data_IF_387592865236
#
_entry.id   IF_387592865236
#
_cell.length_a   1.000
_cell.length_b   1.000
_cell.length_c   1.000
_cell.angle_alpha   90.00
_cell.angle_beta   90.00
_cell.angle_gamma   90.00
#
_symmetry.space_group_name_H-M   'P 1'
#
loop_
_entity.id
_entity.type
_entity.pdbx_description
1 polymer ?
#
# COMPACT_ATOMS: atom_id res chain seq x y z
N UNK A 1 94.47 -18.26 52.75
CA UNK A 1 93.34 -18.81 53.01
C UNK A 1 91.83 -17.87 53.68
N UNK A 2 92.83 -16.64 53.87
CA UNK A 2 92.00 -15.83 54.79
C UNK A 2 91.13 -14.60 53.69
N UNK A 3 91.56 -14.61 52.47
CA UNK A 3 90.71 -13.26 51.43
C UNK A 3 89.24 -13.99 50.92
N UNK A 4 89.19 -15.54 50.78
CA UNK A 4 87.86 -16.19 50.02
C UNK A 4 86.86 -16.17 51.39
N UNK A 5 87.16 -16.17 52.59
CA UNK A 5 86.61 -16.12 53.51
C UNK A 5 85.64 -14.54 54.06
N UNK A 6 86.69 -13.62 53.70
CA UNK A 6 85.72 -12.45 53.85
C UNK A 6 85.01 -12.03 52.46
N UNK A 7 85.70 -12.62 51.37
CA UNK A 7 84.58 -12.06 50.18
C UNK A 7 83.53 -13.16 50.42
N UNK A 8 82.81 -14.26 50.88
CA UNK A 8 81.91 -14.78 50.83
C UNK A 8 81.23 -14.22 51.90
N UNK A 9 81.33 -13.58 53.18
CA UNK A 9 81.29 -13.00 54.36
C UNK A 9 80.30 -11.29 53.85
N UNK A 10 80.98 -10.73 53.17
CA UNK A 10 80.87 -9.58 52.28
C UNK A 10 79.65 -9.57 51.31
N UNK A 11 80.05 -10.77 50.54
CA UNK A 11 78.91 -10.53 49.47
C UNK A 11 77.48 -11.64 49.82
N UNK A 12 77.18 -12.40 51.11
CA UNK A 12 76.09 -13.20 51.94
C UNK A 12 76.04 -11.48 52.72
N UNK A 13 76.49 -10.50 53.06
CA UNK A 13 75.73 -9.55 53.45
C UNK A 13 75.20 -8.14 52.69
N UNK A 14 75.76 -8.19 51.76
CA UNK A 14 76.09 -6.78 50.53
C UNK A 14 74.54 -7.32 49.34
N UNK A 15 74.52 -8.89 49.50
CA UNK A 15 73.42 -9.63 48.01
C UNK A 15 71.98 -8.83 49.04
N UNK A 16 71.98 -9.20 50.12
CA UNK A 16 70.54 -9.44 50.62
C UNK A 16 69.98 -7.58 50.89
N UNK A 17 70.75 -6.89 50.91
CA UNK A 17 70.62 -5.33 51.28
C UNK A 17 70.65 -4.47 50.07
N UNK A 18 71.42 -4.73 48.96
CA UNK A 18 71.14 -4.48 47.57
C UNK A 18 69.56 -4.98 47.28
N UNK A 19 69.39 -6.08 46.89
CA UNK A 19 67.36 -6.85 47.13
C UNK A 19 66.83 -6.19 47.87
N UNK A 20 67.02 -5.73 48.91
CA UNK A 20 65.68 -5.53 49.87
C UNK A 20 65.88 -3.80 49.51
N UNK A 21 66.96 -2.86 49.13
CA UNK A 21 66.90 -1.72 48.41
C UNK A 21 66.15 -1.41 47.64
N UNK A 22 66.21 -2.36 46.56
CA UNK A 22 65.75 -2.71 45.19
C UNK A 22 64.19 -2.75 45.20
N UNK A 23 63.66 -3.70 46.17
CA UNK A 23 62.69 -4.02 46.35
C UNK A 23 61.50 -3.02 47.35
N UNK A 24 62.56 -2.03 47.76
CA UNK A 24 62.22 -0.59 48.93
C UNK A 24 61.65 0.44 47.38
N UNK A 25 62.71 0.54 46.99
CA UNK A 25 62.47 1.44 45.67
C UNK A 25 61.30 1.05 44.85
N UNK A 26 61.13 -0.33 44.23
CA UNK A 26 59.92 -0.71 43.28
C UNK A 26 58.92 -0.37 43.89
N UNK A 27 58.37 -0.83 45.10
CA UNK A 27 57.27 -0.27 45.91
C UNK A 27 56.94 1.12 46.03
N UNK A 28 58.00 2.10 46.44
CA UNK A 28 57.76 3.24 46.28
C UNK A 28 57.61 4.01 44.75
N UNK A 29 57.83 3.47 44.05
CA UNK A 29 57.75 3.43 42.90
C UNK A 29 56.58 3.21 41.99
N UNK A 30 55.89 2.19 42.58
CA UNK A 30 54.74 1.45 41.94
C UNK A 30 53.67 2.57 42.62
N UNK A 31 53.92 2.43 44.17
CA UNK A 31 52.99 3.33 44.97
C UNK A 31 52.52 4.63 44.30
N UNK A 32 53.20 5.32 43.85
CA UNK A 32 53.16 6.56 43.23
C UNK A 32 52.40 6.88 41.72
N UNK A 33 52.76 5.54 40.55
CA UNK A 33 52.12 5.15 39.50
C UNK A 33 50.72 4.59 39.92
N UNK A 34 50.78 4.36 41.01
CA UNK A 34 49.38 3.46 41.72
C UNK A 34 48.14 4.68 41.49
N UNK A 35 48.84 5.53 42.08
CA UNK A 35 47.90 6.80 42.71
C UNK A 35 47.42 7.71 41.22
N UNK A 36 48.59 7.60 40.89
CA UNK A 36 48.27 8.30 39.66
C UNK A 36 47.24 8.23 38.53
N UNK A 37 47.32 6.69 38.47
CA UNK A 37 46.52 5.37 37.64
C UNK A 37 44.84 5.61 38.11
N UNK A 38 44.94 5.81 39.34
CA UNK A 38 43.48 6.00 40.07
C UNK A 38 43.08 7.32 39.95
N UNK A 39 43.41 8.39 39.93
CA UNK A 39 43.03 9.92 39.42
C UNK A 39 42.91 10.33 37.86
N UNK A 40 43.26 9.47 37.31
CA UNK A 40 43.49 9.35 35.86
C UNK A 40 42.35 8.65 35.38
N UNK A 41 41.94 7.51 35.83
CA UNK A 41 41.22 6.44 35.96
C UNK A 41 39.36 7.42 36.36
N UNK A 42 39.63 8.29 37.39
CA UNK A 42 38.55 8.77 38.05
C UNK A 42 38.35 10.14 36.95
N UNK A 43 38.99 11.16 36.61
CA UNK A 43 38.75 11.67 35.64
C UNK A 43 37.95 11.02 34.11
N UNK A 44 38.86 9.84 33.80
CA UNK A 44 38.20 9.19 32.60
C UNK A 44 36.79 8.74 32.94
N UNK A 45 36.20 8.06 33.94
CA UNK A 45 35.31 7.92 34.45
C UNK A 45 34.33 8.98 34.59
N UNK A 46 34.67 10.09 35.02
CA UNK A 46 33.64 11.07 35.35
C UNK A 46 33.15 12.20 33.53
N UNK A 47 34.38 11.74 32.82
CA UNK A 47 34.38 12.37 31.13
C UNK A 47 33.20 11.22 30.92
N UNK A 48 33.27 9.89 30.64
CA UNK A 48 32.35 8.89 30.52
C UNK A 48 30.70 9.12 30.35
N UNK A 49 30.81 9.63 31.79
CA UNK A 49 29.61 10.13 32.42
C UNK A 49 28.98 10.73 31.57
N UNK A 50 29.88 12.00 31.80
CA UNK A 50 29.35 13.48 30.73
C UNK A 50 28.67 12.61 29.20
N UNK A 51 29.51 12.26 28.35
CA UNK A 51 29.15 11.41 27.27
C UNK A 51 28.04 10.66 27.16
N UNK A 52 27.72 10.28 28.29
CA UNK A 52 26.33 8.73 28.25
C UNK A 52 25.03 9.94 27.96
N UNK A 53 25.32 11.50 29.40
CA UNK A 53 24.06 12.30 29.83
C UNK A 53 24.30 12.92 28.38
N UNK A 54 25.01 13.45 27.84
CA UNK A 54 24.85 14.33 26.18
C UNK A 54 23.98 13.65 25.32
N UNK A 55 24.45 11.87 24.96
CA UNK A 55 24.02 11.58 24.43
C UNK A 55 22.38 11.11 24.56
N UNK A 56 21.90 11.10 25.73
CA UNK A 56 20.47 11.29 26.32
C UNK A 56 19.82 11.94 25.38
N UNK A 57 20.45 13.12 26.17
CA UNK A 57 19.58 14.51 25.62
C UNK A 57 19.73 14.98 24.28
N UNK A 58 20.79 13.98 23.53
CA UNK A 58 20.39 14.78 21.85
C UNK A 58 19.23 13.72 21.58
N UNK A 59 19.63 12.40 22.07
CA UNK A 59 18.56 11.00 22.05
C UNK A 59 17.00 11.83 21.60
N UNK A 60 16.88 12.08 23.48
CA UNK A 60 15.86 12.60 23.61
C UNK A 60 15.38 13.90 22.88
N UNK A 61 15.89 14.82 22.52
CA UNK A 61 15.70 15.80 21.50
C UNK A 61 14.75 15.07 20.13
N UNK A 62 16.08 14.45 19.93
CA UNK A 62 16.00 14.03 18.28
C UNK A 62 14.06 12.76 18.35
N UNK A 63 14.15 11.99 19.02
CA UNK A 63 12.74 11.06 19.31
C UNK A 63 11.81 12.08 19.26
N UNK A 64 11.69 13.08 20.18
CA UNK A 64 10.77 14.73 20.13
C UNK A 64 10.27 14.95 19.01
N UNK A 65 11.48 15.69 18.10
CA UNK A 65 11.29 16.28 16.89
C UNK A 65 10.96 15.06 15.90
N UNK A 66 11.11 13.71 15.92
CA UNK A 66 10.65 12.45 14.96
C UNK A 66 9.30 12.30 15.41
N UNK A 67 8.73 12.59 16.68
CA UNK A 67 7.14 12.21 17.06
C UNK A 67 6.35 13.19 16.37
N UNK A 68 7.14 15.23 16.38
CA UNK A 68 6.31 16.13 16.23
C UNK A 68 5.90 15.71 14.69
N UNK A 69 7.04 15.48 13.98
CA UNK A 69 7.39 14.94 12.56
C UNK A 69 6.02 14.22 11.92
N UNK A 70 6.56 13.00 12.61
CA UNK A 70 5.20 11.93 12.55
C UNK A 70 3.80 12.59 12.80
N UNK A 71 3.73 13.04 13.68
CA UNK A 71 2.28 13.91 13.82
C UNK A 71 1.66 14.37 12.36
N UNK A 72 2.59 15.47 12.45
CA UNK A 72 2.10 16.53 11.13
C UNK A 72 2.16 15.67 10.00
N UNK A 73 2.88 14.48 10.14
CA UNK A 73 2.55 14.04 8.46
C UNK A 73 1.72 13.29 8.45
N UNK A 74 1.15 12.69 9.50
CA UNK A 74 -0.25 11.85 9.52
C UNK A 74 -1.44 12.56 9.68
N UNK A 75 -1.50 13.57 10.36
CA UNK A 75 -2.57 14.95 10.12
C UNK A 75 -2.58 15.14 8.72
N UNK A 76 -1.94 15.83 7.78
CA UNK A 76 -1.88 15.97 6.68
C UNK A 76 -1.97 14.74 5.94
N UNK A 77 -1.64 13.45 6.11
CA UNK A 77 -1.99 12.34 5.07
C UNK A 77 -3.42 12.05 5.42
N UNK A 78 -4.01 12.32 6.53
CA UNK A 78 -5.26 11.66 6.60
C UNK A 78 -6.37 13.22 5.93
N UNK A 79 -6.01 14.15 6.22
CA UNK A 79 -6.65 15.53 5.29
C UNK A 79 -6.77 14.79 3.78
N UNK A 80 -5.55 15.14 3.50
CA UNK A 80 -5.31 14.53 1.82
C UNK A 80 -6.15 13.46 1.17
N UNK A 81 -5.87 12.49 2.15
CA UNK A 81 -6.43 11.45 1.69
C UNK A 81 -8.34 11.13 1.55
N UNK A 82 -8.90 11.81 2.35
CA UNK A 82 -10.50 12.04 2.92
C UNK A 82 -11.19 12.91 1.64
N UNK A 83 -9.91 14.04 0.93
CA UNK A 83 -10.42 15.02 0.03
C UNK A 83 -10.12 14.27 -1.93
N UNK A 84 -9.18 13.23 -1.63
CA UNK A 84 -8.72 12.80 -3.39
C UNK A 84 -9.36 11.45 -3.41
N UNK A 85 -9.74 10.96 -2.27
CA UNK A 85 -11.12 9.76 -2.42
C UNK A 85 -12.29 9.70 -3.11
N UNK A 86 -13.32 11.15 -2.28
CA UNK A 86 -14.25 11.92 -2.21
C UNK A 86 -14.30 12.50 -3.80
N UNK A 87 -13.49 13.45 -4.14
CA UNK A 87 -12.87 13.95 -5.58
C UNK A 87 -12.95 12.83 -6.45
N UNK A 88 -12.03 11.77 -5.85
CA UNK A 88 -11.79 10.88 -7.21
C UNK A 88 -12.38 9.90 -7.84
N UNK A 89 -13.17 9.60 -6.44
CA UNK A 89 -14.79 8.36 -6.42
C UNK A 89 -15.29 9.41 -7.90
N UNK A 90 -16.04 10.64 -7.39
CA UNK A 90 -16.77 11.67 -8.20
C UNK A 90 -16.64 11.75 -9.58
N UNK A 91 -15.09 12.14 -9.83
CA UNK A 91 -14.72 12.02 -11.21
C UNK A 91 -14.51 10.68 -11.82
N UNK A 92 -14.16 9.93 -11.18
CA UNK A 92 -14.14 8.32 -11.93
C UNK A 92 -15.67 7.65 -12.33
N UNK A 93 -16.72 8.11 -11.48
CA UNK A 93 -18.14 7.97 -11.84
C UNK A 93 -18.43 8.60 -12.59
N UNK A 94 -18.37 9.94 -12.89
CA UNK A 94 -18.72 10.82 -13.51
C UNK A 94 -18.14 10.57 -15.47
N UNK A 95 -16.76 10.03 -15.41
CA UNK A 95 -16.17 9.97 -16.67
C UNK A 95 -16.46 8.63 -17.03
N UNK A 96 -16.65 7.73 -16.37
CA UNK A 96 -17.55 5.88 -16.46
C UNK A 96 -18.88 6.34 -17.24
N UNK A 97 -19.76 7.27 -16.34
CA UNK A 97 -20.77 7.35 -16.93
C UNK A 97 -21.44 7.89 -18.10
N UNK A 98 -19.85 9.23 -18.29
CA UNK A 98 -20.43 9.82 -20.04
C UNK A 98 -19.50 8.93 -20.56
N UNK A 99 -18.52 7.63 -20.38
CA UNK A 99 -18.28 6.81 -21.50
C UNK A 99 -19.06 6.23 -21.49
N UNK A 100 -19.86 5.27 -20.86
CA UNK A 100 -21.24 4.21 -21.33
C UNK A 100 -22.27 5.16 -21.90
N UNK A 101 -22.65 6.15 -21.28
CA UNK A 101 -23.48 7.45 -22.37
C UNK A 101 -22.97 7.51 -23.59
N UNK A 102 -21.93 7.76 -24.08
CA UNK A 102 -21.96 8.06 -25.39
C UNK A 102 -21.63 6.49 -26.31
N UNK A 103 -20.99 5.31 -25.61
CA UNK A 103 -21.32 4.61 -26.30
C UNK A 103 -22.40 3.71 -26.76
N UNK A 104 -23.82 4.43 -25.55
CA UNK A 104 -24.97 4.01 -25.77
C UNK A 104 -25.98 4.52 -26.76
N UNK A 105 -25.43 5.93 -26.92
CA UNK A 105 -26.12 6.38 -28.13
C UNK A 105 -25.63 5.87 -29.31
N UNK A 106 -24.39 5.87 -29.52
CA UNK A 106 -23.75 5.63 -31.08
C UNK A 106 -24.33 3.55 -31.18
N UNK A 107 -24.81 3.04 -30.08
CA UNK A 107 -24.99 1.98 -30.29
C UNK A 107 -26.85 2.08 -30.75
N UNK A 108 -27.41 2.82 -30.32
CA UNK A 108 -28.78 3.31 -30.42
C UNK A 108 -29.16 3.59 -31.88
N UNK A 109 -27.85 4.44 -32.22
CA UNK A 109 -27.82 4.67 -33.65
C UNK A 109 -27.50 4.11 -34.56
N UNK A 110 -26.89 3.24 -34.62
CA UNK A 110 -26.56 1.80 -35.52
C UNK A 110 -27.77 0.84 -35.21
N UNK A 111 -28.54 0.80 -34.48
CA UNK A 111 -29.76 -0.09 -34.33
C UNK A 111 -30.67 0.56 -35.01
N UNK A 112 -31.11 2.20 -34.98
CA UNK A 112 -32.17 2.46 -35.21
C UNK A 112 -31.62 2.86 -37.21
N UNK A 113 -30.36 2.70 -37.59
CA UNK A 113 -29.98 2.49 -39.30
C UNK A 113 -30.74 1.08 -39.71
N UNK A 114 -30.34 0.02 -38.70
CA UNK A 114 -30.53 -1.10 -39.09
C UNK A 114 -31.63 -1.31 -39.11
N UNK A 115 -32.64 -0.99 -38.06
CA UNK A 115 -34.45 -0.91 -38.55
C UNK A 115 -34.47 -0.38 -39.74
N UNK A 116 -34.20 1.23 -39.43
CA UNK A 116 -34.66 2.23 -40.91
C UNK A 116 -34.45 1.18 -42.53
N UNK A 117 -33.38 0.61 -42.75
CA UNK A 117 -32.63 -0.15 -43.37
C UNK A 117 -34.14 -1.29 -43.50
N UNK A 118 -34.27 -2.29 -42.51
CA UNK A 118 -34.88 -3.41 -42.63
C UNK A 118 -36.18 -2.79 -43.17
N UNK A 119 -36.62 -1.62 -42.51
CA UNK A 119 -38.33 -1.25 -42.71
C UNK A 119 -38.05 -0.52 -44.25
N UNK A 120 -37.49 -0.03 -45.12
CA UNK A 120 -37.32 0.51 -46.63
C UNK A 120 -37.07 -0.73 -47.64
N UNK A 121 -37.00 -1.94 -46.94
CA UNK A 121 -36.51 -3.10 -48.02
C UNK A 121 -37.40 -4.65 -47.30
N UNK A 122 -38.88 -4.10 -47.19
CA UNK A 122 -39.74 -5.51 -46.75
C UNK A 122 -40.00 -6.12 -47.48
N UNK A 123 -40.19 -7.25 -47.65
CA UNK A 123 -40.13 -8.43 -48.71
C UNK A 123 -41.11 -9.36 -48.16
N UNK A 124 -41.18 -9.53 -46.96
CA UNK A 124 -41.79 -10.23 -46.11
C UNK A 124 -41.75 -9.74 -44.87
N UNK A 125 -43.58 -9.07 -44.34
CA UNK A 125 -43.45 -8.02 -43.38
C UNK A 125 -43.85 -9.21 -41.68
N UNK A 126 -44.32 -9.87 -42.01
CA UNK A 126 -44.64 -11.01 -41.24
C UNK A 126 -43.36 -11.42 -39.85
N UNK A 127 -42.35 -11.75 -41.26
CA UNK A 127 -41.15 -12.55 -40.77
C UNK A 127 -40.13 -11.71 -40.29
N UNK A 128 -40.08 -10.26 -41.07
CA UNK A 128 -39.32 -9.26 -40.49
C UNK A 128 -39.72 -8.51 -39.16
N UNK A 129 -40.89 -8.38 -38.86
CA UNK A 129 -41.26 -8.06 -37.78
C UNK A 129 -40.93 -8.43 -36.63
N UNK A 130 -41.13 -9.97 -36.26
CA UNK A 130 -40.47 -11.21 -35.76
C UNK A 130 -38.72 -10.99 -35.21
N UNK A 131 -38.05 -10.79 -36.62
CA UNK A 131 -36.75 -10.58 -36.61
C UNK A 131 -36.44 -8.88 -35.88
N UNK A 132 -37.13 -7.91 -36.26
CA UNK A 132 -36.85 -6.45 -35.48
C UNK A 132 -37.35 -6.86 -34.21
N UNK A 133 -38.05 -7.53 -33.71
CA UNK A 133 -37.98 -7.97 -32.09
C UNK A 133 -37.01 -8.64 -30.97
N UNK A 134 -36.03 -9.21 -31.83
CA UNK A 134 -35.15 -9.99 -31.23
C UNK A 134 -34.41 -9.06 -31.34
N UNK A 135 -34.06 -8.42 -32.66
CA UNK A 135 -32.70 -6.65 -32.85
C UNK A 135 -32.84 -6.23 -31.93
N UNK A 136 -34.58 -5.58 -31.14
CA UNK A 136 -34.59 -4.40 -30.21
C UNK A 136 -33.96 -5.06 -28.59
N UNK A 137 -33.40 -5.84 -28.77
CA UNK A 137 -32.62 -6.72 -27.34
C UNK A 137 -31.27 -5.48 -27.53
N UNK A 138 -30.52 -5.66 -28.36
CA UNK A 138 -29.35 -4.76 -28.02
C UNK A 138 -29.16 -3.46 -27.46
N UNK A 139 -30.17 -2.68 -28.17
CA UNK A 139 -30.47 -0.81 -27.37
C UNK A 139 -31.35 -0.61 -26.12
N UNK A 140 -32.16 -2.28 -25.86
CA UNK A 140 -32.68 -2.53 -24.46
C UNK A 140 -31.60 -2.54 -23.33
N UNK A 141 -30.59 -3.78 -23.56
CA UNK A 141 -29.31 -3.96 -22.48
C UNK A 141 -29.13 -2.52 -22.89
N UNK A 142 -28.34 -1.87 -23.24
CA UNK A 142 -27.51 -0.75 -23.52
C UNK A 142 -28.66 0.03 -22.67
N UNK A 143 -29.32 0.30 -23.22
CA UNK A 143 -30.14 1.34 -21.81
C UNK A 143 -30.31 1.19 -20.35
N UNK A 144 -30.58 -0.30 -20.11
CA UNK A 144 -30.45 -1.03 -18.98
C UNK A 144 -29.10 -0.79 -18.15
N UNK A 145 -28.02 -0.99 -19.02
CA UNK A 145 -26.69 -1.03 -18.42
C UNK A 145 -26.22 0.22 -17.90
N UNK A 146 -26.59 1.18 -18.82
CA UNK A 146 -26.94 2.64 -18.73
C UNK A 146 -27.57 3.14 -16.96
N UNK A 147 -28.73 2.51 -17.30
CA UNK A 147 -29.52 2.82 -16.09
C UNK A 147 -29.15 2.45 -14.43
N UNK A 148 -28.69 0.96 -14.92
CA UNK A 148 -27.98 0.93 -13.49
C UNK A 148 -26.94 1.38 -12.94
N UNK A 149 -26.35 2.04 -14.27
CA UNK A 149 -24.86 2.93 -14.18
C UNK A 149 -25.21 4.43 -13.40
N UNK A 150 -26.49 4.59 -13.08
CA UNK A 150 -26.99 5.86 -13.22
C UNK A 150 -27.56 6.07 -11.55
N UNK A 151 -27.86 4.78 -11.88
CA UNK A 151 -28.79 4.58 -10.50
C UNK A 151 -28.16 3.80 -9.43
N UNK A 152 -27.44 4.75 -8.64
CA UNK A 152 -26.46 3.66 -7.04
C UNK A 152 -27.52 3.33 -6.49
N UNK A 153 -28.73 3.41 -6.49
CA UNK A 153 -30.07 2.31 -5.65
C UNK A 153 -29.96 0.70 -5.77
N UNK A 154 -29.76 0.21 -5.23
CA UNK A 154 -29.55 -1.29 -4.90
C UNK A 154 -31.38 -1.78 -5.34
N UNK A 155 -32.37 -0.99 -4.83
CA UNK A 155 -33.67 -1.80 -5.43
C UNK A 155 -33.69 -1.53 -6.55
N UNK A 156 -33.50 -0.34 -7.42
CA UNK A 156 -33.92 0.02 -8.61
C UNK A 156 -32.73 -1.22 -9.38
N UNK A 157 -32.13 -1.78 -9.39
CA UNK A 157 -31.08 -2.73 -10.04
C UNK A 157 -31.95 -3.97 -9.48
N UNK A 158 -32.16 -4.34 -8.68
CA UNK A 158 -32.82 -5.54 -8.71
C UNK A 158 -34.34 -5.20 -9.57
N UNK A 159 -35.29 -4.23 -9.87
CA UNK A 159 -36.09 -4.07 -10.61
C UNK A 159 -35.90 -4.26 -11.64
N UNK A 160 -34.91 -3.75 -12.36
CA UNK A 160 -34.09 -3.56 -14.03
C UNK A 160 -33.96 -5.20 -14.21
N UNK A 161 -33.21 -5.62 -13.01
CA UNK A 161 -33.08 -7.31 -13.56
C UNK A 161 -34.02 -8.19 -13.52
N UNK A 162 -35.23 -8.11 -12.75
CA UNK A 162 -36.77 -8.61 -13.26
C UNK A 162 -37.51 -8.53 -14.53
N UNK A 163 -36.88 -7.14 -14.83
CA UNK A 163 -37.75 -6.64 -16.10
C UNK A 163 -36.72 -7.31 -17.26
N UNK A 164 -35.88 -7.14 -17.18
CA UNK A 164 -34.78 -7.94 -18.41
C UNK A 164 -35.09 -9.36 -18.26
N UNK A 165 -35.39 -10.14 -17.28
CA UNK A 165 -35.47 -11.49 -17.00
C UNK A 165 -37.02 -12.12 -18.14
N UNK A 166 -38.14 -10.56 -17.89
CA UNK A 166 -39.20 -11.12 -18.43
C UNK A 166 -38.95 -10.79 -19.97
N UNK A 167 -37.77 -10.20 -20.55
CA UNK A 167 -37.80 -9.41 -21.91
C UNK A 167 -37.16 -10.57 -22.32
N UNK A 168 -36.14 -11.10 -21.49
CA UNK A 168 -35.74 -12.72 -22.29
C UNK A 168 -36.43 -13.86 -22.66
N UNK A 169 -37.68 -14.29 -21.80
CA UNK A 169 -38.15 -14.83 -21.92
C UNK A 169 -38.94 -14.36 -23.27
N UNK A 170 -39.75 -13.54 -23.64
CA UNK A 170 -40.16 -12.77 -24.53
C UNK A 170 -39.59 -12.97 -25.67
N UNK A 171 -38.23 -12.40 -25.66
CA UNK A 171 -37.32 -13.22 -26.92
C UNK A 171 -37.11 -14.10 -27.65
N UNK A 172 -37.24 -14.92 -26.48
CA UNK A 172 -37.10 -16.68 -26.92
C UNK A 172 -38.34 -16.84 -27.72
N UNK A 173 -39.70 -16.39 -27.35
CA UNK A 173 -41.04 -16.94 -27.66
C UNK A 173 -40.84 -16.30 -28.95
N UNK A 174 -40.01 -15.06 -29.38
CA UNK A 174 -40.48 -14.31 -30.91
C UNK A 174 -39.35 -15.11 -31.71
N UNK A 175 -38.11 -15.62 -31.05
CA UNK A 175 -37.02 -16.45 -31.95
C UNK A 175 -37.79 -17.94 -32.42
N UNK A 176 -38.87 -18.41 -31.56
CA UNK A 176 -38.77 -19.89 -31.51
C UNK A 176 -40.12 -19.77 -32.72
N UNK A 177 -40.75 -18.08 -32.57
CA UNK A 177 -42.05 -18.45 -33.82
C UNK A 177 -41.44 -17.75 -35.21
N UNK A 178 -40.36 -17.36 -34.77
CA UNK A 178 -39.51 -17.40 -36.23
C UNK A 178 -39.07 -18.15 -37.13
N UNK A 179 -38.44 -19.57 -35.94
CA UNK A 179 -37.83 -20.61 -36.39
C UNK A 179 -38.95 -21.51 -37.13
N UNK A 180 -40.28 -21.24 -36.24
CA UNK A 180 -41.43 -22.34 -36.65
C UNK A 180 -41.93 -21.34 -38.26
N UNK A 181 -41.63 -20.21 -38.13
CA UNK A 181 -42.34 -19.58 -39.56
C UNK A 181 -41.53 -19.90 -40.73
N UNK A 182 -39.63 -19.88 -40.66
CA UNK A 182 -39.18 -20.74 -41.84
C UNK A 182 -39.00 -21.75 -42.01
N UNK A 183 -39.34 -22.25 -40.95
CA UNK A 183 -39.01 -23.78 -41.21
C UNK A 183 -40.57 -24.37 -41.78
N UNK A 184 -41.82 -24.16 -41.38
CA UNK A 184 -42.94 -24.64 -41.63
C UNK A 184 -44.11 -23.49 -42.75
N UNK A 185 -42.77 -23.23 -43.65
CA UNK A 185 -43.06 -22.77 -45.38
C UNK A 185 -44.66 -21.44 -44.93
N UNK A 186 -44.36 -21.05 -43.59
CA UNK A 186 -45.19 -19.67 -43.47
C UNK A 186 -46.76 -19.80 -43.45
N UNK A 187 -47.30 -20.83 -42.81
CA UNK A 187 -48.27 -21.00 -42.27
C UNK A 187 -48.41 -20.85 -40.38
N UNK A 188 -48.47 -19.99 -39.83
CA UNK A 188 -49.14 -18.95 -38.87
C UNK A 188 -47.86 -18.92 -37.81
#
# INVERSE_FOLDING_TARGET
MGISKVVIWVNAIFCPMIVALFIVVTVIMQGEINHQRTTVQKALNSQHKQIINLHKLVRNTENSTITILNTTVVEVQESMQQEVASVGDITSKNFLVQGAATFTVLCIMVFLWHVASHLRNMYQPIIQRKILAVLWMTPIYATTALLMLILDDPLATEWLAVVKDFYEAYCIYMFLSLLIAILGRGDR
#
